data_IF_900497479500
#
_entry.id   IF_900497479500
#
_cell.length_a   1.000
_cell.length_b   1.000
_cell.length_c   1.000
_cell.angle_alpha   90.00
_cell.angle_beta   90.00
_cell.angle_gamma   90.00
#
_symmetry.space_group_name_H-M   'P 1'
#
loop_
_entity.id
_entity.type
_entity.pdbx_description
1 polymer ?
#
# COMPACT_ATOMS: atom_id res chain seq x y z
N UNK A 1 11.77 -13.56 20.43
CA UNK A 1 10.76 -13.30 20.67
C UNK A 1 10.37 -11.98 20.08
N UNK A 2 11.39 -11.59 19.02
CA UNK A 2 11.24 -10.29 17.70
C UNK A 2 10.30 -10.69 16.75
N UNK A 3 9.82 -12.05 16.71
CA UNK A 3 8.52 -12.81 15.74
C UNK A 3 6.99 -12.15 15.81
N UNK A 4 6.74 -11.86 16.50
CA UNK A 4 5.48 -11.49 17.26
C UNK A 4 5.06 -10.17 17.09
N UNK A 5 6.20 -9.01 17.59
CA UNK A 5 5.97 -7.97 16.92
C UNK A 5 5.35 -7.44 15.68
N UNK A 6 5.95 -8.25 14.90
CA UNK A 6 5.15 -8.75 13.32
C UNK A 6 4.02 -8.93 12.85
N UNK A 7 3.35 -9.33 13.56
CA UNK A 7 1.99 -10.22 13.54
C UNK A 7 1.08 -9.37 13.84
N UNK A 8 0.63 -8.34 14.77
CA UNK A 8 -0.01 -7.11 14.72
C UNK A 8 0.46 -6.00 13.67
N UNK A 9 1.17 -5.74 13.23
CA UNK A 9 1.55 -4.50 12.57
C UNK A 9 1.23 -5.09 10.91
N UNK A 10 1.07 -6.12 10.60
CA UNK A 10 1.78 -6.85 8.89
C UNK A 10 0.35 -7.59 8.51
N UNK A 11 -0.82 -6.75 9.65
CA UNK A 11 -2.38 -7.53 8.55
C UNK A 11 -2.30 -6.69 7.13
N UNK A 12 -1.54 -5.86 6.63
CA UNK A 12 -1.85 -5.14 5.49
C UNK A 12 -2.11 -6.29 4.64
N UNK A 13 -1.33 -6.96 4.19
CA UNK A 13 -1.44 -8.32 3.68
C UNK A 13 -2.17 -9.68 4.43
N UNK A 14 -3.16 -9.78 3.97
CA UNK A 14 -4.20 -10.65 4.58
C UNK A 14 -4.70 -11.76 3.97
N UNK A 15 -4.34 -11.56 2.81
CA UNK A 15 -4.84 -13.10 1.76
C UNK A 15 -4.05 -13.65 0.73
N UNK A 16 -3.46 -14.79 0.36
CA UNK A 16 -2.90 -14.95 -0.44
C UNK A 16 -3.33 -13.97 -2.08
N UNK A 17 -2.19 -13.44 -2.47
CA UNK A 17 -1.99 -12.89 -3.63
C UNK A 17 -2.44 -11.63 -3.55
N UNK A 18 -2.41 -10.87 -2.51
CA UNK A 18 -2.21 -9.60 -1.89
C UNK A 18 -1.12 -8.97 -2.32
N UNK A 19 -1.03 -7.61 -2.40
CA UNK A 19 0.04 -6.87 -3.04
C UNK A 19 0.36 -5.65 -2.25
N UNK A 20 1.89 -5.13 -1.35
CA UNK A 20 1.93 -4.18 -1.26
C UNK A 20 3.05 -3.48 -2.00
N UNK A 21 3.07 -2.50 -2.59
CA UNK A 21 4.53 -2.31 -3.76
C UNK A 21 4.52 -0.22 -2.67
N UNK A 22 5.60 -0.38 -1.89
CA UNK A 22 6.16 1.04 -1.58
C UNK A 22 7.22 1.44 -2.22
N UNK A 23 7.19 2.20 -3.30
CA UNK A 23 8.66 3.33 -3.16
C UNK A 23 8.75 4.60 -3.42
N UNK A 24 9.93 5.06 -3.63
CA UNK A 24 10.62 6.51 -4.34
C UNK A 24 10.57 6.31 -5.30
N UNK A 25 10.36 7.40 -5.79
CA UNK A 25 10.73 7.67 -7.78
C UNK A 25 12.08 8.31 -7.50
N UNK A 26 12.90 8.62 -8.72
CA UNK A 26 13.77 9.51 -8.81
C UNK A 26 13.65 10.43 -8.54
N UNK A 27 12.14 11.54 -9.26
CA UNK A 27 11.54 12.37 -8.90
C UNK A 27 11.07 12.96 -7.41
N UNK A 28 11.79 11.94 -6.43
CA UNK A 28 10.87 11.74 -5.04
C UNK A 28 10.07 11.89 -4.50
N UNK A 29 8.82 10.95 -5.49
CA UNK A 29 7.58 10.87 -5.15
C UNK A 29 7.51 9.76 -3.91
N UNK A 30 7.26 9.88 -3.34
CA UNK A 30 6.70 8.85 -2.22
C UNK A 30 5.13 8.27 -2.80
N UNK A 31 5.33 6.59 -3.07
CA UNK A 31 4.29 5.77 -3.48
C UNK A 31 3.96 4.87 -2.86
N UNK A 32 3.01 4.12 -2.44
CA UNK A 32 2.58 3.39 -1.64
C UNK A 32 1.20 3.23 -2.58
N UNK A 33 1.30 1.31 -3.23
CA UNK A 33 0.24 0.93 -3.44
C UNK A 33 0.14 -0.51 -2.61
N UNK A 34 -1.43 -0.66 -3.11
CA UNK A 34 -2.06 -1.96 -2.38
C UNK A 34 -3.34 -2.56 -3.58
N UNK A 35 -3.10 -3.51 -3.71
CA UNK A 35 -4.21 -4.33 -4.28
C UNK A 35 -4.09 -5.56 -3.28
N UNK A 36 -5.87 -5.73 -3.25
CA UNK A 36 -5.95 -6.89 -3.12
C UNK A 36 -5.92 -8.60 -4.13
N UNK A 37 -5.71 -9.82 -3.76
CA UNK A 37 -5.35 -10.71 -4.66
C UNK A 37 -6.59 -11.19 -5.57
N UNK A 38 -7.45 -11.35 -4.91
CA UNK A 38 -9.40 -11.22 -5.66
C UNK A 38 -9.24 -9.86 -6.62
N UNK A 39 -8.43 -8.45 -6.82
CA UNK A 39 -8.88 -7.44 -6.94
C UNK A 39 -10.04 -6.61 -6.81
N UNK A 40 -10.92 -7.08 -5.90
CA UNK A 40 -11.99 -6.48 -4.70
C UNK A 40 -11.48 -4.77 -4.40
N UNK A 41 -10.33 -4.62 -4.03
CA UNK A 41 -9.85 -3.53 -3.34
C UNK A 41 -8.48 -3.16 -4.16
N UNK A 42 -8.11 -1.91 -4.74
CA UNK A 42 -7.08 -1.37 -5.11
C UNK A 42 -6.95 0.19 -4.60
N UNK A 43 -6.01 0.11 -4.06
CA UNK A 43 -6.04 1.89 -2.92
C UNK A 43 -3.85 2.08 -3.44
N UNK A 44 -4.14 3.12 -3.55
CA UNK A 44 -2.70 3.92 -3.52
C UNK A 44 -2.44 5.55 -3.01
N UNK A 45 -1.50 5.77 -2.26
CA UNK A 45 -1.52 6.98 -1.87
C UNK A 45 0.05 7.34 -2.48
N UNK A 46 0.18 9.06 -3.18
CA UNK A 46 1.05 9.41 -3.78
C UNK A 46 1.53 10.74 -2.72
N UNK A 47 2.63 10.37 -2.73
CA UNK A 47 3.05 11.57 -1.39
C UNK A 47 4.02 12.12 -2.60
N UNK A 48 3.86 13.94 -2.95
CA UNK A 48 5.04 14.71 -3.50
C UNK A 48 6.06 15.66 -3.13
N UNK A 49 6.63 15.74 -3.41
CA UNK A 49 8.14 16.78 -2.79
C UNK A 49 7.69 17.86 -2.14
N UNK A 50 6.35 18.74 -3.07
CA UNK A 50 5.94 19.77 -2.88
C UNK A 50 4.82 19.30 -1.37
N UNK A 51 5.04 18.71 -0.78
CA UNK A 51 3.92 17.88 0.37
C UNK A 51 2.52 17.99 -0.06
N UNK A 52 2.26 17.87 -1.42
CA UNK A 52 0.82 17.16 -2.08
C UNK A 52 0.71 15.62 -1.72
N UNK A 53 -0.84 15.67 -1.53
CA UNK A 53 -0.64 13.78 -1.34
C UNK A 53 -1.84 13.87 -2.21
N UNK A 54 -1.91 12.48 -3.36
CA UNK A 54 -2.94 12.19 -3.82
C UNK A 54 -3.09 10.66 -3.79
N UNK A 55 -4.38 10.24 -3.20
CA UNK A 55 -5.00 8.78 -2.71
C UNK A 55 -5.95 8.61 -4.07
N UNK A 56 -6.05 7.24 -4.10
CA UNK A 56 -6.66 6.43 -4.63
C UNK A 56 -7.30 5.10 -3.76
N UNK A 57 -8.79 5.14 -4.13
CA UNK A 57 -9.42 3.95 -3.47
C UNK A 57 -10.53 3.73 -4.78
N UNK A 58 -10.18 2.06 -5.50
CA UNK A 58 -11.07 1.25 -6.15
C UNK A 58 -11.73 0.47 -5.10
N UNK A 59 -13.27 0.09 -5.36
CA UNK A 59 -13.58 -0.91 -4.94
C UNK A 59 -14.53 -1.56 -6.11
N UNK A 60 -14.40 -2.96 -5.87
CA UNK A 60 -15.83 -3.62 -6.58
C UNK A 60 -17.09 -3.95 -5.98
N UNK A 61 -18.19 -3.15 -5.95
CA UNK A 61 -19.22 -3.34 -5.64
C UNK A 61 -20.32 -4.87 -6.20
#
# INVERSE_FOLDING_TARGET
MAFNLAKSALNILSSPGDKLEARITDSGNKVLKFASGDGSMKASRTEYPNGTIHETRTYRR
#
